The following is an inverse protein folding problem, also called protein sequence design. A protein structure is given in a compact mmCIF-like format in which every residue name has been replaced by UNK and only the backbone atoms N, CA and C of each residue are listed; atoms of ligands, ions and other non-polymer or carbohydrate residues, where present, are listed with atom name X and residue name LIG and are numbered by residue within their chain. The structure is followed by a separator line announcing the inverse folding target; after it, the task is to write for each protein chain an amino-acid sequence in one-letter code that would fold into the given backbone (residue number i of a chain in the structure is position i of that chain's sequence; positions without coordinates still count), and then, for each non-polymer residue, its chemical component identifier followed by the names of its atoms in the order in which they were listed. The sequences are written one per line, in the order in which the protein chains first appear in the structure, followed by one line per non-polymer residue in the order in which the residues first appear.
data_IF_205589478416
#
_entry.id   IF_205589478416
#
_cell.length_a   1.000
_cell.length_b   1.000
_cell.length_c   1.000
_cell.angle_alpha   90.00
_cell.angle_beta   90.00
_cell.angle_gamma   90.00
#
_symmetry.space_group_name_H-M   'P 1'
#
loop_
_entity.id
_entity.type
_entity.pdbx_description
1 polymer ?
#
# COMPACT_ATOMS: atom_id res chain seq x y z
N UNK A 1 -22.51 8.71 -15.34
CA UNK A 1 -22.64 8.23 -14.71
C UNK A 1 -21.36 9.13 -13.97
N UNK A 2 -20.93 9.77 -13.59
CA UNK A 2 -20.27 10.63 -12.62
C UNK A 2 -19.84 9.63 -11.25
N UNK A 3 -18.38 9.03 -11.53
CA UNK A 3 -18.16 8.34 -10.45
C UNK A 3 -17.58 9.52 -9.16
N UNK A 4 -18.43 10.17 -8.08
CA UNK A 4 -17.95 11.13 -7.05
C UNK A 4 -17.14 10.45 -6.54
N UNK A 5 -15.53 10.38 -6.84
CA UNK A 5 -14.63 9.58 -5.86
C UNK A 5 -14.44 11.00 -4.75
N UNK A 6 -15.03 9.76 -3.32
CA UNK A 6 -15.30 10.77 -2.57
C UNK A 6 -13.47 10.57 -1.82
N UNK A 7 -12.46 11.47 -1.78
CA UNK A 7 -11.30 11.93 -1.34
C UNK A 7 -11.53 11.53 -0.07
N UNK A 8 -11.07 10.27 0.84
CA UNK A 8 -10.88 10.36 2.42
C UNK A 8 -9.74 11.48 2.52
N UNK A 9 -10.20 11.69 3.84
CA UNK A 9 -8.90 12.63 4.22
C UNK A 9 -7.90 12.25 4.76
N UNK A 10 -6.86 12.60 5.01
CA UNK A 10 -5.44 11.52 5.13
C UNK A 10 -5.83 11.37 6.81
N UNK A 11 -5.96 12.01 7.51
CA UNK A 11 -6.01 11.95 8.92
C UNK A 11 -7.01 10.93 9.27
N UNK A 12 -7.89 10.89 8.59
CA UNK A 12 -9.26 9.74 8.58
C UNK A 12 -8.87 7.99 8.20
N UNK A 13 -8.56 8.27 7.13
CA UNK A 13 -7.40 6.88 6.83
C UNK A 13 -6.08 6.44 7.30
N UNK A 14 -5.36 7.27 8.42
CA UNK A 14 -4.91 7.19 9.36
C UNK A 14 -5.53 6.46 10.19
N UNK A 15 -6.16 6.96 11.03
CA UNK A 15 -7.30 6.87 12.31
C UNK A 15 -7.69 5.04 11.99
N UNK A 16 -8.30 4.81 10.87
CA UNK A 16 -8.93 3.61 10.30
C UNK A 16 -8.16 2.42 10.21
N UNK A 17 -6.77 2.83 9.67
CA UNK A 17 -5.85 2.11 9.72
C UNK A 17 -5.09 1.37 11.12
N UNK A 18 -4.62 2.37 12.00
CA UNK A 18 -4.38 2.00 13.20
C UNK A 18 -5.49 1.33 14.33
N UNK A 19 -6.82 1.56 13.58
CA UNK A 19 -7.96 0.60 14.74
C UNK A 19 -7.84 -1.04 13.94
N UNK A 20 -7.29 -0.79 12.42
CA UNK A 20 -7.28 -2.04 11.89
C UNK A 20 -6.19 -2.97 12.21
N UNK A 21 -4.96 -2.05 12.52
CA UNK A 21 -4.18 -3.00 12.80
C UNK A 21 -4.21 -3.85 14.27
N UNK A 22 -4.61 -3.07 15.77
CA UNK A 22 -5.14 -3.33 16.64
C UNK A 22 -6.10 -3.56 16.48
N UNK A 23 -6.93 -4.60 15.35
CA UNK A 23 -8.02 -5.11 16.15
C UNK A 23 -8.13 -6.85 16.16
N UNK A 24 -8.40 -6.81 17.21
CA UNK A 24 -8.29 -8.75 17.94
C UNK A 24 -9.05 -9.34 16.92
N UNK A 25 -8.01 -10.66 16.18
CA UNK A 25 -8.88 -11.56 15.24
C UNK A 25 -8.71 -10.70 13.83
N UNK A 26 -7.86 -9.88 13.80
CA UNK A 26 -7.41 -9.80 12.38
C UNK A 26 -6.78 -10.34 11.33
N UNK A 27 -6.50 -11.90 11.44
CA UNK A 27 -6.03 -12.49 10.93
C UNK A 27 -7.54 -13.13 10.10
N UNK A 28 -8.54 -12.91 10.87
CA UNK A 28 -9.84 -14.10 10.43
C UNK A 28 -10.66 -12.98 9.42
N UNK A 29 -10.40 -11.36 9.17
CA UNK A 29 -10.68 -10.65 8.66
C UNK A 29 -10.75 -10.91 7.12
N UNK A 30 -12.20 -10.95 6.28
CA UNK A 30 -12.17 -11.57 4.87
C UNK A 30 -10.85 -10.63 4.27
N UNK A 31 -10.41 -11.35 3.15
CA UNK A 31 -9.24 -10.81 2.60
C UNK A 31 -9.56 -9.60 1.44
N UNK A 32 -10.54 -9.50 1.05
CA UNK A 32 -11.11 -8.04 0.38
C UNK A 32 -11.08 -6.94 1.49
N UNK A 33 -11.04 -6.96 2.72
CA UNK A 33 -10.69 -5.79 3.56
C UNK A 33 -9.32 -5.63 3.63
N UNK A 34 -9.02 -6.82 4.26
CA UNK A 34 -7.00 -6.80 4.07
C UNK A 34 -6.55 -6.18 2.90
N UNK A 35 -7.33 -6.45 1.58
CA UNK A 35 -6.45 -5.99 0.26
C UNK A 35 -7.14 -4.14 0.59
N UNK A 36 -8.51 -3.85 0.82
CA UNK A 36 -8.51 -2.50 1.34
C UNK A 36 -7.72 -1.88 2.19
N UNK A 37 -7.34 -2.08 3.19
CA UNK A 37 -6.27 -1.41 4.02
C UNK A 37 -5.43 -1.59 3.56
N UNK A 38 -4.21 -1.96 2.80
CA UNK A 38 -3.33 -2.22 2.24
C UNK A 38 -3.01 -1.34 1.10
N UNK A 39 -4.86 -0.95 0.52
CA UNK A 39 -4.75 0.05 -0.52
C UNK A 39 -4.67 1.36 -0.11
N UNK A 40 -5.56 1.91 1.20
CA UNK A 40 -5.63 3.12 1.85
C UNK A 40 -3.96 3.34 2.50
N UNK A 41 -3.36 2.38 2.86
CA UNK A 41 -1.80 2.30 3.36
C UNK A 41 -1.21 3.30 2.85
N UNK A 42 -1.06 2.63 1.48
CA UNK A 42 -0.13 3.14 0.33
C UNK A 42 -0.19 4.47 0.16
N UNK A 43 -1.79 4.85 0.03
CA UNK A 43 -1.89 5.86 -0.70
C UNK A 43 -2.14 7.23 0.76
N UNK A 44 -1.80 6.55 1.81
CA UNK A 44 -1.74 7.56 2.70
C UNK A 44 -0.23 7.94 3.11
N UNK A 45 0.61 6.74 2.97
CA UNK A 45 2.35 6.58 2.50
C UNK A 45 2.60 7.65 1.39
N UNK A 46 1.99 7.44 0.20
CA UNK A 46 2.19 8.19 -1.00
C UNK A 46 2.22 10.07 -0.63
N UNK A 47 1.15 10.38 -0.18
CA UNK A 47 0.57 11.66 0.43
C UNK A 47 1.46 12.11 1.32
N UNK A 48 2.03 11.05 2.48
CA UNK A 48 3.26 11.73 3.42
C UNK A 48 4.04 11.40 3.32
N UNK A 49 5.24 10.97 2.05
CA UNK A 49 6.33 10.68 2.28
C UNK A 49 6.67 11.17 0.78
N UNK A 50 6.56 11.86 0.20
CA UNK A 50 6.96 12.57 -1.57
C UNK A 50 8.49 11.84 -1.71
N UNK A 51 9.34 11.87 -0.72
CA UNK A 51 10.53 11.38 -0.95
C UNK A 51 11.00 9.99 -1.18
N UNK A 52 10.29 9.06 -0.25
CA UNK A 52 10.01 7.61 -0.61
C UNK A 52 9.91 7.10 -1.69
N UNK A 53 9.00 7.80 -2.30
CA UNK A 53 9.00 6.80 -3.52
C UNK A 53 10.41 6.92 -4.27
N UNK A 54 10.73 8.42 -4.21
CA UNK A 54 11.90 8.83 -5.36
C UNK A 54 12.96 8.03 -4.54
N UNK A 55 12.93 7.58 -3.59
CA UNK A 55 14.39 6.50 -2.76
C UNK A 55 14.25 5.38 -3.30
N UNK A 56 12.92 4.71 -3.07
CA UNK A 56 13.05 3.77 -4.05
C UNK A 56 12.94 3.52 -5.34
N UNK A 57 12.19 4.54 -6.21
CA UNK A 57 13.14 4.53 -7.58
C UNK A 57 14.60 4.77 -8.02
N UNK A 58 15.24 5.61 -6.53
CA UNK A 58 16.82 5.63 -6.96
C UNK A 58 17.72 4.43 -6.61
N UNK A 59 16.70 3.41 -6.06
CA UNK A 59 17.82 2.02 -5.58
C UNK A 59 17.78 1.50 -6.82
N UNK A 60 18.95 0.58 -6.74
CA UNK A 60 19.11 0.31 -8.02
C UNK A 60 18.74 -1.05 -8.20
N UNK A 61 18.01 -1.32 -9.64
CA UNK A 61 17.26 -2.25 -10.49
C UNK A 61 18.39 -3.27 -9.61
N UNK A 62 17.22 -4.60 -9.71
CA UNK A 62 17.56 -5.89 -9.36
C UNK A 62 18.43 -6.13 -11.14
N UNK A 63 19.90 -6.80 -11.16
CA UNK A 63 20.69 -7.31 -12.18
C UNK A 63 19.46 -8.19 -13.15
N UNK A 64 19.00 -8.36 -14.36
CA UNK A 64 18.12 -8.40 -14.92
C UNK A 64 19.17 -9.98 -15.23
N UNK A 65 18.78 -11.01 -14.43
CA UNK A 65 19.35 -12.46 -14.88
C UNK A 65 19.38 -12.68 -16.29
N UNK A 66 20.36 -12.80 -17.16
CA UNK A 66 20.28 -13.52 -18.24
C UNK A 66 20.51 -14.50 -18.22
N UNK A 67 20.26 -15.51 -18.78
CA UNK A 67 20.26 -16.96 -19.42
C UNK A 67 20.60 -17.90 -18.24
N UNK A 68 19.20 -18.38 -17.62
CA UNK A 68 19.18 -19.76 -17.30
C UNK A 68 18.83 -20.67 -17.88
N UNK A 69 20.46 -20.83 -19.26
CA UNK A 69 20.57 -22.34 -19.94
C UNK A 69 21.01 -22.97 -19.04
N UNK A 70 20.03 -24.27 -18.79
CA UNK A 70 20.77 -26.10 -18.11
C UNK A 70 21.56 -26.19 -19.54
N UNK A 71 22.74 -26.03 -19.55
CA UNK A 71 23.19 -27.00 -20.16
C UNK A 71 23.31 -28.22 -19.79
#
# INVERSE_FOLDING_TARGET
MELDYVRLAPGFAREVLEIYENWEGKDSVPMKVKELMMVIEIEVNKLYDPGGWARIAAMPKPPILKDTKLS
#
